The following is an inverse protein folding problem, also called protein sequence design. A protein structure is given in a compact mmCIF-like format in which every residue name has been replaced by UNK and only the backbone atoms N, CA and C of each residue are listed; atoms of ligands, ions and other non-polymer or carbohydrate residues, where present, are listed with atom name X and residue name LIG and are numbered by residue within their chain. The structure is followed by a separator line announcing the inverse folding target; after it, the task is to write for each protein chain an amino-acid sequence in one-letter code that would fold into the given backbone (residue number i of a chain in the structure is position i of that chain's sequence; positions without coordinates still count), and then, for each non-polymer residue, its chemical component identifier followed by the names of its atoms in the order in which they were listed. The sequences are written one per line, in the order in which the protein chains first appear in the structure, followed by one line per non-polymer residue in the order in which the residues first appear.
data_IF_288089548957
#
_entry.id   IF_288089548957
#
_cell.length_a   1.000
_cell.length_b   1.000
_cell.length_c   1.000
_cell.angle_alpha   90.00
_cell.angle_beta   90.00
_cell.angle_gamma   90.00
#
_symmetry.space_group_name_H-M   'P 1'
#
loop_
_entity.id
_entity.type
_entity.pdbx_description
1 polymer ?
#
# COMPACT_ATOMS: atom_id res chain seq x y z
N UNK A 1 34.89 8.37 -3.66
CA UNK A 1 33.92 8.52 -3.89
C UNK A 1 32.88 9.22 -2.66
N UNK A 2 32.59 10.54 -3.23
CA UNK A 2 31.54 10.76 -2.02
C UNK A 2 30.54 10.17 -2.29
N UNK A 3 30.43 9.93 -0.60
CA UNK A 3 28.76 8.84 -0.21
C UNK A 3 27.81 10.10 -0.19
N UNK A 4 26.81 9.26 -1.75
CA UNK A 4 25.59 9.59 -1.95
C UNK A 4 25.24 9.59 -0.43
N UNK A 5 24.43 11.16 -0.24
CA UNK A 5 23.75 11.38 1.21
C UNK A 5 22.34 12.03 0.35
N UNK A 6 20.77 11.31 1.07
CA UNK A 6 19.50 11.52 1.02
C UNK A 6 19.35 13.08 1.81
N UNK A 7 18.17 13.49 0.71
CA UNK A 7 17.77 15.15 1.33
C UNK A 7 17.45 14.75 2.79
N UNK A 8 17.05 13.80 3.44
CA UNK A 8 16.57 13.77 4.72
C UNK A 8 17.47 13.12 5.63
N UNK A 9 18.72 12.39 5.13
CA UNK A 9 19.49 12.10 6.04
C UNK A 9 19.79 11.31 6.14
N UNK A 10 18.80 10.21 5.45
CA UNK A 10 18.64 8.17 5.83
C UNK A 10 19.50 7.30 5.16
N UNK A 11 20.11 6.31 5.47
CA UNK A 11 20.83 5.72 4.23
C UNK A 11 19.92 5.07 3.13
N UNK A 12 20.31 4.67 2.35
CA UNK A 12 19.89 4.27 0.56
C UNK A 12 18.89 3.34 0.63
N UNK A 13 18.91 2.33 2.17
CA UNK A 13 17.74 0.95 2.01
C UNK A 13 17.06 1.24 3.93
N UNK A 14 16.90 2.66 4.42
CA UNK A 14 16.03 2.88 4.92
C UNK A 14 15.07 3.18 5.39
N UNK A 15 13.92 2.71 5.28
CA UNK A 15 12.50 2.99 5.49
C UNK A 15 12.53 4.17 6.54
N UNK A 16 11.26 5.37 6.16
CA UNK A 16 10.69 6.27 6.96
C UNK A 16 10.19 5.35 8.61
N UNK A 17 9.75 6.29 9.71
CA UNK A 17 9.23 5.51 10.77
C UNK A 17 8.00 4.79 10.41
N UNK A 18 8.21 3.74 10.66
CA UNK A 18 6.60 2.94 9.97
C UNK A 18 5.78 3.08 11.36
N UNK A 19 4.64 3.57 11.41
CA UNK A 19 2.96 3.88 11.71
C UNK A 19 2.01 2.58 11.51
N UNK A 20 1.68 1.58 12.17
CA UNK A 20 0.94 0.91 12.57
C UNK A 20 0.16 0.93 13.04
N UNK A 21 -1.71 0.88 13.16
CA UNK A 21 -2.70 0.63 13.68
C UNK A 21 -3.72 -0.13 12.91
N UNK A 22 -4.22 -0.77 13.86
CA UNK A 22 -6.06 -1.51 13.18
C UNK A 22 -7.12 -1.19 14.69
N UNK A 23 -8.31 -1.06 14.05
CA UNK A 23 -9.58 -1.04 14.88
C UNK A 23 -9.67 0.87 14.89
N UNK A 24 -9.23 1.39 13.85
CA UNK A 24 -9.02 3.10 13.59
C UNK A 24 -10.30 3.10 13.69
N UNK A 25 -11.23 2.54 13.17
CA UNK A 25 -12.77 3.09 12.23
C UNK A 25 -13.81 1.74 12.92
N UNK A 26 -14.47 2.18 14.25
CA UNK A 26 -14.99 1.70 14.79
C UNK A 26 -16.40 1.00 13.97
N UNK A 27 -17.17 1.95 12.98
CA UNK A 27 -18.42 1.25 12.27
C UNK A 27 -17.54 0.42 11.16
N UNK A 28 -16.43 0.05 10.48
CA UNK A 28 -16.19 -1.05 9.68
C UNK A 28 -16.09 -2.06 10.48
N UNK A 29 -16.52 -3.27 9.76
CA UNK A 29 -16.03 -4.43 9.86
C UNK A 29 -14.18 -5.00 10.44
N UNK A 30 -13.42 -4.33 9.70
CA UNK A 30 -12.41 -4.31 9.61
C UNK A 30 -11.87 -2.63 9.49
N UNK A 31 -10.52 -2.25 10.33
CA UNK A 31 -9.82 -1.17 9.86
C UNK A 31 -8.63 -0.83 10.20
N UNK A 32 -7.79 -0.47 9.35
CA UNK A 32 -6.70 0.03 10.10
C UNK A 32 -5.63 1.61 9.36
N UNK A 33 -4.52 1.93 10.13
CA UNK A 33 -4.07 3.23 9.60
C UNK A 33 -2.36 2.43 9.53
N UNK A 34 -1.87 2.88 8.15
CA UNK A 34 -0.69 2.48 8.21
C UNK A 34 0.16 3.86 7.54
N UNK A 35 1.09 4.14 8.05
CA UNK A 35 2.47 5.21 7.31
C UNK A 35 3.87 5.09 7.90
N UNK A 36 4.60 5.64 6.38
CA UNK A 36 5.88 5.83 6.43
C UNK A 36 5.92 7.16 6.39
N UNK A 37 6.20 7.79 8.16
CA UNK A 37 6.91 8.76 8.55
C UNK A 37 5.75 9.55 7.93
N UNK A 38 5.93 11.18 7.68
CA UNK A 38 4.28 11.89 7.03
C UNK A 38 3.19 11.31 6.55
N UNK A 39 3.57 10.25 5.55
CA UNK A 39 2.16 9.57 4.53
C UNK A 39 1.96 8.58 5.57
N UNK A 40 0.18 9.16 5.70
CA UNK A 40 -0.67 8.22 6.45
C UNK A 40 -1.76 8.22 5.61
N UNK A 41 -1.99 6.41 5.80
CA UNK A 41 -3.56 5.76 5.07
C UNK A 41 -4.38 5.05 6.02
N UNK A 42 -5.63 5.37 5.68
CA UNK A 42 -6.47 4.74 6.56
C UNK A 42 -7.22 3.90 5.48
N UNK A 43 -7.44 2.80 6.02
CA UNK A 43 -8.13 1.72 5.04
C UNK A 43 -9.49 1.17 5.95
N UNK A 44 -10.79 1.28 5.76
CA UNK A 44 -12.08 0.57 6.20
C UNK A 44 -12.25 -0.16 5.40
N UNK A 45 -12.74 -1.67 5.66
CA UNK A 45 -13.42 -2.58 5.41
C UNK A 45 -14.96 -2.89 5.79
N UNK A 46 -15.61 -2.96 4.83
CA UNK A 46 -17.30 -3.65 4.75
C UNK A 46 -17.08 -5.13 4.01
N UNK A 47 -17.70 -5.83 4.95
CA UNK A 47 -18.32 -7.13 3.90
C UNK A 47 -17.40 -8.32 4.79
N UNK A 48 -18.35 -9.40 4.36
CA UNK A 48 -18.92 -9.85 2.96
C UNK A 48 -19.87 -9.30 3.15
N UNK A 49 -20.39 -8.92 1.98
CA UNK A 49 -21.73 -8.15 1.76
C UNK A 49 -22.54 -8.83 0.59
N UNK A 50 -23.90 -9.05 0.22
CA UNK A 50 -24.70 -8.72 -0.89
C UNK A 50 -24.38 -7.85 -1.78
N UNK A 51 -23.54 -8.02 -3.31
CA UNK A 51 -23.39 -7.04 -4.38
C UNK A 51 -24.45 -6.52 -4.84
N UNK A 52 -24.15 -5.23 -4.94
CA UNK A 52 -24.70 -4.42 -6.00
C UNK A 52 -23.91 -3.68 -6.79
N UNK A 53 -24.90 -3.53 -7.78
CA UNK A 53 -25.77 -3.89 -8.62
C UNK A 53 -25.85 -5.58 -8.68
N UNK A 54 -26.92 -6.05 -9.15
CA UNK A 54 -27.31 -7.50 -9.04
C UNK A 54 -26.81 -7.98 -10.22
N UNK A 55 -26.88 -6.96 -11.28
CA UNK A 55 -25.71 -7.72 -12.44
C UNK A 55 -24.45 -8.25 -12.33
N UNK A 56 -24.50 -7.38 -11.72
CA UNK A 56 -22.58 -7.61 -11.40
C UNK A 56 -21.88 -8.36 -10.21
N UNK A 57 -23.03 -9.60 -10.04
CA UNK A 57 -22.93 -10.45 -9.12
C UNK A 57 -22.16 -11.58 -9.71
N UNK A 58 -21.06 -12.50 -9.42
CA UNK A 58 -20.84 -13.19 -10.06
C UNK A 58 -21.03 -14.55 -9.38
N UNK A 59 -21.88 -15.51 -9.73
CA UNK A 59 -22.37 -16.43 -8.97
C UNK A 59 -20.95 -17.65 -8.82
N UNK A 60 -19.77 -17.37 -9.51
CA UNK A 60 -18.48 -18.65 -8.81
C UNK A 60 -18.17 -17.93 -7.86
N UNK A 61 -18.18 -16.72 -7.65
CA UNK A 61 -16.48 -16.04 -6.77
C UNK A 61 -17.41 -14.67 -6.08
N UNK A 62 -16.69 -14.19 -5.20
CA UNK A 62 -16.93 -12.95 -4.55
C UNK A 62 -16.12 -11.75 -5.44
N UNK A 63 -16.15 -10.83 -5.03
CA UNK A 63 -15.97 -9.61 -6.13
C UNK A 63 -15.15 -8.56 -4.23
N UNK A 64 -13.46 -8.41 -4.49
CA UNK A 64 -13.07 -7.26 -3.85
C UNK A 64 -13.27 -6.27 -4.82
N UNK A 65 -13.76 -5.21 -4.13
CA UNK A 65 -13.72 -3.78 -4.55
C UNK A 65 -12.83 -2.83 -4.03
N UNK A 66 -11.65 -2.40 -3.88
CA UNK A 66 -11.24 -1.34 -3.62
C UNK A 66 -11.83 0.56 -4.35
N UNK A 67 -11.19 1.30 -2.96
CA UNK A 67 -11.74 2.75 -3.42
C UNK A 67 -10.52 3.45 -2.76
N UNK A 68 -9.78 4.10 -3.81
CA UNK A 68 -8.37 4.85 -3.37
C UNK A 68 -9.35 6.24 -2.85
N UNK A 69 -8.82 6.84 -2.20
CA UNK A 69 -9.00 8.54 -2.11
C UNK A 69 -7.88 9.18 -1.79
N UNK A 70 -7.28 10.52 -2.23
CA UNK A 70 -6.37 11.26 -1.53
C UNK A 70 -7.50 12.64 -0.76
N UNK A 71 -7.62 12.90 0.65
CA UNK A 71 -8.18 13.88 0.98
C UNK A 71 -7.76 15.68 0.50
N UNK A 72 -8.90 16.41 0.44
CA UNK A 72 -8.31 17.72 -0.23
C UNK A 72 -6.96 18.30 0.45
N UNK A 73 -6.75 17.94 1.84
CA UNK A 73 -6.06 18.90 3.07
C UNK A 73 -4.54 17.73 2.34
N UNK A 74 -4.85 16.57 1.94
CA UNK A 74 -3.52 15.30 2.66
C UNK A 74 -2.35 15.95 1.88
N UNK A 75 -2.45 17.38 0.67
CA UNK A 75 -1.30 17.83 0.42
C UNK A 75 -1.27 19.39 0.31
N UNK A 76 0.00 20.02 0.41
CA UNK A 76 0.01 21.89 0.59
C UNK A 76 -1.20 22.02 -0.59
N UNK A 77 -0.91 21.88 -1.77
CA UNK A 77 -1.90 22.58 -2.90
C UNK A 77 -2.99 21.42 -2.74
N UNK A 78 -4.35 22.10 -2.11
CA UNK A 78 -5.44 21.64 -2.16
C UNK A 78 -6.23 20.29 -3.46
N UNK A 79 -6.26 19.42 -2.88
CA UNK A 79 -6.77 18.29 -4.33
C UNK A 79 -8.58 18.71 -4.23
N UNK A 80 -8.92 18.43 -5.64
CA UNK A 80 -9.89 18.04 -5.89
C UNK A 80 -10.81 17.15 -4.90
N UNK A 81 -12.11 18.00 -4.39
CA UNK A 81 -12.66 16.25 -4.12
C UNK A 81 -13.57 15.23 -5.10
N UNK A 82 -13.52 14.06 -4.94
CA UNK A 82 -13.89 13.13 -5.99
C UNK A 82 -13.28 12.73 -6.98
N UNK A 83 -13.54 11.58 -7.60
CA UNK A 83 -12.79 10.46 -8.29
C UNK A 83 -12.17 11.38 -9.07
N UNK A 84 -10.99 10.76 -9.44
CA UNK A 84 -9.94 11.43 -10.48
C UNK A 84 -9.51 10.98 -11.14
N UNK A 85 -8.65 10.43 -12.22
CA UNK A 85 -8.32 9.32 -13.26
C UNK A 85 -6.81 8.06 -12.01
N UNK A 86 -6.12 9.55 -11.53
CA UNK A 86 -5.18 8.88 -10.45
C UNK A 86 -5.68 8.09 -9.58
N UNK A 87 -7.06 8.42 -9.01
CA UNK A 87 -7.77 7.62 -7.77
C UNK A 87 -8.02 6.35 -8.33
N UNK A 88 -8.74 6.16 -9.68
CA UNK A 88 -9.44 5.25 -10.34
C UNK A 88 -8.83 4.15 -10.37
N UNK A 89 -7.34 4.07 -10.99
CA UNK A 89 -6.00 3.71 -11.33
C UNK A 89 -5.36 3.62 -10.26
N UNK A 90 -5.37 4.28 -9.29
CA UNK A 90 -4.40 3.12 -7.71
C UNK A 90 -5.65 2.37 -7.06
N UNK A 91 -6.72 2.41 -7.11
CA UNK A 91 -8.12 1.55 -6.62
C UNK A 91 -8.17 0.60 -7.55
N UNK A 92 -7.93 0.18 -9.19
CA UNK A 92 -7.27 -0.63 -9.66
C UNK A 92 -6.18 -2.12 -9.28
N UNK A 93 -5.15 -0.36 -9.18
CA UNK A 93 -4.18 -1.30 -8.71
C UNK A 93 -4.13 -1.98 -7.44
N UNK A 94 -4.81 -1.44 -6.86
CA UNK A 94 -4.67 -2.06 -5.24
C UNK A 94 -5.57 -3.44 -4.84
N UNK A 95 -6.75 -3.38 -6.19
CA UNK A 95 -7.75 -4.74 -6.31
C UNK A 95 -6.77 -6.20 -6.82
N UNK A 96 -5.75 -5.86 -7.59
CA UNK A 96 -4.88 -6.45 -8.61
C UNK A 96 -3.29 -7.02 -7.20
N UNK A 97 -2.81 -5.98 -6.67
CA UNK A 97 -2.06 -6.56 -5.54
C UNK A 97 -2.61 -6.90 -4.73
N UNK A 98 -3.63 -7.60 -4.19
CA UNK A 98 -4.72 -8.25 -3.02
C UNK A 98 -5.09 -9.40 -3.40
N UNK A 99 -5.60 -9.56 -4.39
CA UNK A 99 -6.60 -10.42 -4.99
C UNK A 99 -5.57 -11.52 -5.33
N UNK A 100 -4.49 -12.03 -5.30
CA UNK A 100 -3.70 -13.30 -5.10
C UNK A 100 -3.52 -13.99 -3.92
N UNK A 101 -3.59 -13.22 -2.42
CA UNK A 101 -3.56 -13.22 -0.79
C UNK A 101 -4.95 -13.49 -1.10
N UNK A 102 -5.58 -12.54 -1.18
CA UNK A 102 -7.32 -12.84 -0.75
C UNK A 102 -8.09 -13.84 -1.15
N UNK A 103 -8.89 -14.57 -0.29
CA UNK A 103 -9.35 -15.84 -0.35
C UNK A 103 -10.79 -15.44 -1.00
N UNK A 104 -11.13 -14.47 -1.86
CA UNK A 104 -12.43 -14.47 -2.49
C UNK A 104 -13.59 -15.29 -2.75
N UNK A 105 -13.11 -16.24 -3.20
CA UNK A 105 -13.92 -17.51 -4.19
C UNK A 105 -14.75 -18.13 -2.84
N UNK A 106 -14.25 -18.19 -1.78
CA UNK A 106 -15.50 -18.45 -0.46
C UNK A 106 -16.82 -17.25 -0.36
N UNK A 107 -16.65 -16.54 -1.05
CA UNK A 107 -17.65 -15.54 -1.40
C UNK A 107 -18.43 -15.03 -2.09
N UNK A 108 -18.88 -16.14 -2.99
CA UNK A 108 -19.94 -15.96 -4.11
C UNK A 108 -20.72 -15.40 -4.12
N UNK A 109 -20.70 -14.39 -5.38
CA UNK A 109 -22.54 -13.53 -5.20
C UNK A 109 -21.91 -12.29 -4.24
N UNK A 110 -21.07 -12.47 -3.00
CA UNK A 110 -20.94 -11.19 -2.22
C UNK A 110 -19.64 -10.26 -2.73
N UNK A 111 -19.70 -8.89 -2.08
CA UNK A 111 -18.54 -8.35 -2.60
C UNK A 111 -17.96 -7.90 -0.74
N UNK A 112 -16.62 -7.39 -0.70
CA UNK A 112 -16.06 -7.28 -0.06
C UNK A 112 -15.39 -5.32 -0.18
N UNK A 113 -16.15 -4.46 -0.06
CA UNK A 113 -15.48 -3.18 0.14
C UNK A 113 -14.22 -3.07 0.83
N UNK A 114 -13.34 -2.26 0.16
CA UNK A 114 -12.25 -1.82 0.40
C UNK A 114 -12.13 -0.05 0.36
N UNK A 115 -12.32 1.04 1.21
CA UNK A 115 -12.27 2.31 1.34
C UNK A 115 -10.66 2.73 1.93
N UNK A 116 -10.16 3.09 1.19
CA UNK A 116 -8.82 3.62 1.14
C UNK A 116 -8.60 5.45 1.08
N UNK A 117 -8.17 5.89 2.42
CA UNK A 117 -8.60 7.53 2.39
C UNK A 117 -7.00 7.87 2.62
N UNK A 118 -6.41 8.79 1.84
CA UNK A 118 -4.81 9.11 2.12
C UNK A 118 -5.30 10.25 2.94
N UNK A 119 -4.72 10.73 4.45
CA UNK A 119 -4.79 11.53 5.12
C UNK A 119 -3.52 12.84 5.00
N UNK A 120 -2.47 12.06 4.71
CA UNK A 120 -1.50 13.08 4.70
C UNK A 120 -0.55 12.24 3.51
N UNK A 121 0.08 13.04 2.85
CA UNK A 121 0.72 12.66 1.36
C UNK A 121 2.01 13.45 1.26
N UNK A 122 3.19 12.29 1.56
CA UNK A 122 4.55 13.16 1.14
C UNK A 122 5.42 11.58 0.62
N UNK A 123 4.85 11.67 -0.80
CA UNK A 123 5.07 10.28 -1.39
C UNK A 123 4.77 8.94 -0.98
N UNK A 124 5.13 7.92 -1.39
CA UNK A 124 4.73 6.37 -1.46
C UNK A 124 3.58 5.92 -1.21
N UNK A 125 2.17 7.12 -1.55
CA UNK A 125 0.60 6.96 -0.97
C UNK A 125 0.28 5.87 -1.35
N UNK A 126 0.31 5.04 -2.45
CA UNK A 126 -0.31 4.05 -3.15
C UNK A 126 0.58 2.49 -2.09
N UNK A 127 1.62 2.88 -1.54
CA UNK A 127 2.16 1.53 -0.76
C UNK A 127 1.57 1.76 0.69
N UNK A 128 1.35 2.99 1.19
CA UNK A 128 1.11 2.87 2.21
C UNK A 128 -0.77 2.97 2.12
N UNK A 129 -1.17 2.89 1.49
CA UNK A 129 -2.59 2.42 1.30
C UNK A 129 -2.59 1.29 1.31
N UNK A 130 -1.88 0.48 -0.21
CA UNK A 130 -2.04 -1.05 0.03
C UNK A 130 -2.05 -1.50 0.72
N UNK A 131 -0.57 -1.50 2.13
CA UNK A 131 -0.16 -1.54 3.65
C UNK A 131 -1.55 -1.60 4.27
N UNK A 132 -2.27 -0.51 4.59
CA UNK A 132 -3.45 -0.03 5.19
C UNK A 132 -4.72 -1.29 5.16
N UNK A 133 -4.83 -1.71 3.66
CA UNK A 133 -5.91 -2.31 2.93
C UNK A 133 -5.74 -3.52 3.46
N UNK A 134 -4.14 -4.13 3.16
CA UNK A 134 -4.12 -6.12 3.96
C UNK A 134 -4.21 -5.08 5.04
N UNK A 135 -3.91 -4.81 6.16
CA UNK A 135 -4.11 -4.68 7.48
C UNK A 135 -5.50 -4.60 7.82
N UNK A 136 -6.18 -3.89 7.27
CA UNK A 136 -8.31 -3.70 7.62
C UNK A 136 -8.57 -4.83 7.31
N UNK A 137 -8.21 -5.79 5.78
CA UNK A 137 -8.85 -6.89 5.49
C UNK A 137 -8.25 -8.25 6.59
N UNK A 138 -7.22 -8.29 7.19
CA UNK A 138 -6.88 -9.27 7.96
C UNK A 138 -7.69 -8.79 9.46
N UNK A 139 -7.80 -7.82 9.69
CA UNK A 139 -8.56 -6.79 10.75
C UNK A 139 -10.00 -7.67 10.73
N UNK A 140 -11.05 -7.36 9.09
CA UNK A 140 -12.03 -7.50 9.26
C UNK A 140 -12.33 -9.30 9.23
N UNK A 141 -11.41 -10.26 9.29
CA UNK A 141 -11.22 -11.44 9.38
C UNK A 141 -11.38 -11.97 8.10
N UNK A 142 -11.53 -11.00 6.90
CA UNK A 142 -11.22 -11.57 5.65
C UNK A 142 -10.18 -12.79 5.76
N UNK A 143 -10.33 -14.19 5.02
CA UNK A 143 -9.59 -14.91 4.67
C UNK A 143 -8.51 -14.58 3.41
N UNK A 144 -7.34 -14.71 4.34
CA UNK A 144 -6.13 -14.43 3.37
C UNK A 144 -4.82 -15.65 3.25
N UNK A 145 -4.05 -15.90 2.16
CA UNK A 145 -2.83 -16.55 2.34
C UNK A 145 -1.77 -15.97 3.12
N UNK A 146 -1.67 -14.88 3.12
CA UNK A 146 -0.55 -13.71 3.48
C UNK A 146 -1.05 -12.43 3.65
N UNK A 147 -0.32 -11.80 4.37
CA UNK A 147 -0.25 -10.05 4.11
C UNK A 147 0.57 -9.53 2.97
N UNK A 148 0.15 -8.75 2.38
CA UNK A 148 0.85 -7.83 1.68
C UNK A 148 1.79 -7.16 1.89
N UNK A 149 3.27 -6.71 1.25
CA UNK A 149 3.99 -5.49 2.10
C UNK A 149 4.20 -4.95 0.69
N UNK A 150 3.94 -3.51 0.61
CA UNK A 150 4.23 -2.27 -0.53
C UNK A 150 4.97 -1.22 -0.24
N UNK A 151 6.33 -1.17 -1.04
CA UNK A 151 6.95 -0.13 -0.85
C UNK A 151 7.09 0.27 -2.19
N UNK A 152 7.66 1.98 -2.11
CA UNK A 152 8.39 2.57 -3.26
C UNK A 152 9.79 2.13 -3.10
N UNK A 153 10.30 1.94 -4.39
CA UNK A 153 11.99 1.93 -4.51
C UNK A 153 12.26 3.04 -5.65
N UNK A 154 12.91 4.11 -5.06
CA UNK A 154 13.38 4.76 -6.26
C UNK A 154 14.98 5.15 -6.96
N UNK A 155 14.68 5.73 -7.85
CA UNK A 155 16.24 6.13 -8.40
C UNK A 155 16.37 7.26 -8.38
N UNK A 156 18.00 7.77 -7.80
CA UNK A 156 17.99 9.45 -7.92
C UNK A 156 19.18 9.24 -8.61
N UNK A 157 19.57 10.03 -9.84
CA UNK A 157 20.42 9.84 -10.71
C UNK A 157 20.96 8.40 -10.78
N UNK A 158 22.30 7.89 -10.20
CA UNK A 158 22.48 6.29 -10.77
C UNK A 158 22.13 5.55 -9.03
N UNK A 159 21.63 6.35 -7.70
CA UNK A 159 21.22 5.54 -6.64
C UNK A 159 20.19 5.09 -6.97
N UNK A 160 19.96 3.60 -6.66
CA UNK A 160 18.82 2.86 -5.79
C UNK A 160 18.33 3.77 -4.65
N UNK A 161 17.17 4.28 -4.16
CA UNK A 161 16.75 4.27 -2.61
C UNK A 161 14.99 3.43 -2.08
N UNK A 162 15.42 3.60 -0.97
CA UNK A 162 14.17 2.98 -0.21
C UNK A 162 13.17 3.95 0.49
N UNK A 163 11.58 3.69 -0.03
CA UNK A 163 10.98 4.31 0.61
C UNK A 163 11.20 6.01 0.02
N UNK A 164 11.15 6.89 -1.51
CA UNK A 164 11.16 8.14 -1.53
C UNK A 164 10.25 8.97 -0.14
N UNK A 165 10.75 10.11 -0.39
CA UNK A 165 10.21 11.61 0.18
C UNK A 165 9.41 12.38 -1.08
N UNK A 166 8.65 13.43 -0.94
CA UNK A 166 8.20 14.15 -2.19
C UNK A 166 9.19 14.50 -2.91
N UNK A 167 10.11 15.48 -1.77
CA UNK A 167 11.35 16.29 -2.62
C UNK A 167 12.51 15.36 -3.34
N UNK A 168 12.52 14.00 -3.10
CA UNK A 168 13.14 13.09 -3.98
C UNK A 168 12.34 12.59 -5.05
N UNK A 169 10.89 12.56 -5.26
CA UNK A 169 10.31 12.33 -6.04
C UNK A 169 10.15 13.59 -7.19
N UNK A 170 10.44 14.93 -6.98
CA UNK A 170 10.57 15.62 -7.77
C UNK A 170 12.20 16.16 -7.93
N UNK A 171 13.30 15.56 -7.76
CA UNK A 171 14.24 14.97 -8.03
C UNK A 171 14.50 15.68 -9.32
N UNK A 172 14.80 17.19 -9.87
CA UNK A 172 15.20 17.94 -11.40
C UNK A 172 16.41 16.88 -12.18
N UNK A 173 17.20 16.64 -11.04
CA UNK A 173 18.96 16.47 -11.43
C UNK A 173 19.17 15.49 -12.38
N UNK A 174 20.40 14.89 -13.42
CA UNK A 174 20.39 13.78 -14.03
C UNK A 174 19.61 13.11 -14.73
N UNK A 175 19.65 11.99 -14.78
CA UNK A 175 18.15 11.29 -15.59
C UNK A 175 16.94 12.00 -14.91
N UNK A 176 16.73 12.11 -14.44
CA UNK A 176 15.73 12.58 -13.21
C UNK A 176 15.07 11.43 -12.39
N UNK A 177 14.16 11.25 -11.07
CA UNK A 177 13.91 10.64 -10.53
C UNK A 177 13.28 9.13 -11.34
N UNK A 178 13.02 7.80 -10.72
CA UNK A 178 12.68 7.17 -11.21
C UNK A 178 11.77 6.64 -9.96
N UNK A 179 10.32 6.35 -9.71
CA UNK A 179 9.58 5.54 -8.80
C UNK A 179 9.15 4.48 -9.30
N UNK A 180 9.15 3.34 -8.48
CA UNK A 180 9.08 1.86 -8.71
C UNK A 180 8.56 1.45 -7.33
N UNK A 181 6.88 1.50 -7.28
CA UNK A 181 6.16 0.89 -5.78
C UNK A 181 6.16 -0.65 -6.85
N UNK A 182 6.39 -1.32 -5.63
CA UNK A 182 6.33 -2.77 -5.74
C UNK A 182 5.65 -3.65 -4.49
N UNK A 183 4.85 -4.08 -4.73
CA UNK A 183 3.94 -5.04 -3.63
C UNK A 183 4.37 -6.56 -3.98
N UNK A 184 4.95 -7.19 -2.61
CA UNK A 184 5.24 -8.28 -2.32
C UNK A 184 4.34 -9.07 -1.75
N UNK A 185 4.10 -9.97 -1.46
CA UNK A 185 2.99 -11.34 -1.37
C UNK A 185 4.24 -12.02 0.41
N UNK A 186 3.55 -12.46 0.95
CA UNK A 186 3.97 -13.20 2.55
C UNK A 186 5.24 -14.15 1.91
N UNK A 187 4.74 -15.06 0.46
CA UNK A 187 6.59 -15.52 0.37
C UNK A 187 7.45 -15.08 -0.68
N UNK A 188 7.46 -13.28 -0.60
CA UNK A 188 8.22 -12.99 -1.73
C UNK A 188 8.09 -13.04 -3.09
N UNK A 189 6.89 -13.16 -3.62
CA UNK A 189 6.46 -13.04 -4.56
C UNK A 189 6.11 -11.39 -4.67
N UNK A 190 6.01 -11.21 -6.26
CA UNK A 190 5.38 -9.81 -6.78
C UNK A 190 4.04 -9.81 -7.06
N UNK A 191 3.07 -9.29 -6.25
CA UNK A 191 1.65 -9.21 -6.63
C UNK A 191 1.92 -8.09 -7.28
N UNK A 192 2.42 -7.20 -7.68
CA UNK A 192 2.47 -6.00 -8.18
C UNK A 192 3.64 -5.38 -8.40
N UNK A 193 3.43 -4.53 -9.83
CA UNK A 193 4.94 -3.71 -9.69
C UNK A 193 4.53 -2.72 -11.21
N UNK A 194 4.65 -1.29 -10.99
CA UNK A 194 5.17 -0.25 -11.61
C UNK A 194 6.20 0.63 -11.79
N UNK A 195 6.34 1.12 -12.66
CA UNK A 195 7.28 1.93 -13.12
C UNK A 195 7.36 2.89 -13.60
N UNK A 196 7.35 4.09 -13.53
CA UNK A 196 7.71 5.82 -13.59
C UNK A 196 9.44 6.28 -13.63
N UNK A 197 9.61 6.47 -15.11
CA UNK A 197 11.13 6.77 -14.95
C UNK A 197 11.87 5.75 -16.03
N UNK A 198 13.07 6.05 -15.68
CA UNK A 198 13.95 4.79 -16.93
C UNK A 198 14.94 4.18 -15.71
N UNK A 199 15.21 2.92 -16.15
CA UNK A 199 15.66 1.82 -15.20
C UNK A 199 16.65 0.70 -16.56
N UNK A 200 17.57 0.54 -15.59
CA UNK A 200 18.54 -0.93 -16.40
C UNK A 200 17.87 -1.82 -16.17
N UNK A 201 18.11 -3.09 -16.59
CA UNK A 201 17.74 -4.73 -16.33
C UNK A 201 18.23 -5.00 -14.85
N UNK A 202 19.58 -4.26 -14.69
CA UNK A 202 21.07 -4.87 -14.03
C UNK A 202 19.78 -3.87 -12.21
N UNK A 203 19.89 -2.84 -12.79
CA UNK A 203 19.13 -2.00 -10.97
C UNK A 203 17.65 -2.42 -11.42
N UNK A 204 17.27 -3.24 -12.00
CA UNK A 204 15.81 -3.45 -11.87
C UNK A 204 15.58 -5.27 -11.00
N UNK A 205 16.76 -5.44 -11.04
CA UNK A 205 17.19 -6.67 -10.01
C UNK A 205 17.14 -6.11 -8.84
N UNK A 206 18.22 -4.69 -8.97
CA UNK A 206 19.01 -4.69 -7.47
C UNK A 206 17.83 -4.01 -6.92
N UNK A 207 16.79 -3.11 -7.73
CA UNK A 207 14.79 -2.71 -6.75
C UNK A 207 14.42 -3.98 -6.66
N UNK A 208 14.22 -5.30 -6.95
CA UNK A 208 13.99 -5.81 -6.73
C UNK A 208 14.08 -6.71 -5.34
N UNK A 209 15.25 -6.53 -4.89
CA UNK A 209 16.46 -6.83 -3.66
C UNK A 209 16.39 -6.13 -2.40
N UNK A 210 15.76 -4.95 -2.92
CA UNK A 210 15.53 -3.33 -1.70
C UNK A 210 14.82 -3.71 -1.14
N UNK A 211 13.34 -4.19 -2.29
CA UNK A 211 11.72 -4.17 -2.05
C UNK A 211 11.99 -5.42 -0.92
N UNK A 212 12.37 -6.63 -1.33
CA UNK A 212 12.63 -8.25 -0.18
C UNK A 212 13.17 -7.30 1.28
N UNK A 213 14.57 -6.62 1.10
CA UNK A 213 14.96 -5.97 1.83
C UNK A 213 14.27 -5.45 3.38
N UNK A 214 13.03 -4.58 2.45
CA UNK A 214 12.20 -3.72 2.98
C UNK A 214 10.85 -4.29 3.71
N UNK A 215 10.37 -5.72 2.79
CA UNK A 215 9.24 -6.34 3.48
C UNK A 215 9.44 -6.83 4.90
N UNK A 216 10.32 -7.36 5.15
CA UNK A 216 10.71 -7.86 6.67
C UNK A 216 10.46 -7.45 7.49
N UNK A 217 10.70 -5.63 7.43
CA UNK A 217 10.33 -4.48 8.67
C UNK A 217 9.27 -3.70 8.44
N UNK A 218 8.46 -4.20 7.14
CA UNK A 218 6.74 -3.87 7.25
C UNK A 218 6.00 -4.78 7.36
N UNK A 219 6.27 -6.34 7.23
CA UNK A 219 5.69 -7.25 7.79
C UNK A 219 5.90 -7.61 9.51
N UNK A 220 6.90 -7.10 9.91
CA UNK A 220 6.78 -7.09 11.20
C UNK A 220 6.13 -6.49 11.79
N UNK A 221 6.02 -4.57 11.64
CA UNK A 221 5.17 -3.79 12.21
C UNK A 221 3.80 -4.04 11.89
N UNK A 222 3.05 -4.65 10.43
CA UNK A 222 1.74 -4.88 10.26
C UNK A 222 1.35 -6.20 11.52
N UNK A 223 2.21 -7.44 11.11
CA UNK A 223 1.95 -7.98 12.75
C UNK A 223 1.81 -7.39 14.13
N UNK A 224 2.97 -6.92 14.50
CA UNK A 224 2.49 -6.05 15.71
C UNK A 224 1.58 -5.63 15.62
N UNK A 225 1.04 -4.64 14.97
CA UNK A 225 -0.04 -3.68 15.12
C UNK A 225 -1.76 -4.83 15.23
N UNK A 226 -1.56 -6.01 14.27
CA UNK A 226 -2.33 -7.39 14.55
C UNK A 226 -2.60 -8.25 15.66
N UNK A 227 -1.72 -8.25 16.29
CA UNK A 227 -1.49 -9.21 17.61
C UNK A 227 -1.34 -8.17 18.86
N UNK A 228 -1.30 -7.23 18.98
CA UNK A 228 -1.94 -6.26 19.93
C UNK A 228 -3.13 -6.21 20.16
N UNK A 229 -3.86 -5.83 18.86
CA UNK A 229 -5.77 -5.62 19.32
C UNK A 229 -6.39 -7.39 19.42
N UNK A 230 -5.56 -8.22 19.06
CA UNK A 230 -5.80 -10.04 19.12
C UNK A 230 -5.81 -10.25 20.20
N UNK A 231 -4.45 -9.37 21.29
CA UNK A 231 -4.33 -9.88 22.50
C UNK A 231 -5.57 -9.34 23.30
N UNK A 232 -6.09 -7.72 23.23
CA UNK A 232 -7.17 -7.45 23.65
C UNK A 232 -8.61 -7.68 23.68
N UNK A 233 -8.68 -9.08 22.61
CA UNK A 233 -10.06 -9.91 22.65
C UNK A 233 -9.68 -11.34 23.69
N UNK A 234 -9.84 -11.27 24.89
CA UNK A 234 -10.22 -12.08 25.73
C UNK A 234 -11.36 -12.74 25.04
N UNK A 235 -11.59 -14.57 25.07
CA UNK A 235 -12.54 -15.37 24.83
C UNK A 235 -13.20 -15.70 25.98
#
# INVERSE_FOLDING_TARGET
MTEFKRLDGRKVNELRKITAKVGVVPNADGSAMFGFGDTVAIAAVYGPKKMHPQHSQNPEKGTLRCTYNMLSFSVDDRIRPGPSRRSQEISKITEWALQPVVMIDDFASQVVDVHINILQANASTRCAGINAAAMALAHAGIPMKSLVQSVSIGKLDKQLVTDLIKAEEDWEEGEGPTDIPITLTGDGKISHMQLDGKISPKQLKETIELAKGAQKEILAAQEKALKEVAGDLQW
#
